data_IF_813945676426
#
_entry.id   IF_813945676426
#
_cell.length_a   1.000
_cell.length_b   1.000
_cell.length_c   1.000
_cell.angle_alpha   90.00
_cell.angle_beta   90.00
_cell.angle_gamma   90.00
#
_symmetry.space_group_name_H-M   'P 1'
#
loop_
_entity.id
_entity.type
_entity.pdbx_description
1 polymer ?
#
# COMPACT_ATOMS: atom_id res chain seq x y z
N UNK A 1 20.25 12.17 22.05
CA UNK A 1 21.13 11.29 20.92
C UNK A 1 19.69 11.28 19.64
N UNK A 2 20.14 12.59 18.63
CA UNK A 2 19.44 12.64 18.07
C UNK A 2 20.18 12.72 16.36
N UNK A 3 20.24 11.26 16.39
CA UNK A 3 20.54 10.84 14.74
C UNK A 3 18.82 10.02 14.20
N UNK A 4 17.76 10.46 14.41
CA UNK A 4 16.80 10.48 13.45
C UNK A 4 17.32 10.27 11.73
N UNK A 5 17.03 8.97 11.18
CA UNK A 5 17.31 9.57 9.74
C UNK A 5 16.94 11.15 9.06
N UNK A 6 17.89 11.77 8.69
CA UNK A 6 17.48 12.58 7.93
C UNK A 6 16.39 12.83 6.86
N UNK A 7 16.06 13.94 6.60
CA UNK A 7 15.02 13.67 5.33
C UNK A 7 15.35 13.12 3.79
N UNK A 8 16.69 12.78 4.23
CA UNK A 8 17.58 12.40 3.13
C UNK A 8 17.02 10.40 3.00
N UNK A 9 16.24 10.42 4.35
CA UNK A 9 16.07 8.92 3.97
C UNK A 9 14.90 9.05 3.53
N UNK A 10 14.04 9.38 3.24
CA UNK A 10 12.68 9.72 2.62
C UNK A 10 12.39 10.58 1.29
N UNK A 11 13.51 11.08 0.95
CA UNK A 11 13.80 11.88 -0.46
C UNK A 11 12.88 13.19 -0.45
N UNK A 12 13.03 13.39 -1.79
CA UNK A 12 12.28 15.14 -1.62
C UNK A 12 10.91 15.38 -1.34
N UNK A 13 9.99 14.27 -1.09
CA UNK A 13 8.83 14.76 -1.11
C UNK A 13 8.43 14.77 0.49
N UNK A 14 9.31 14.40 1.28
CA UNK A 14 9.39 14.25 2.71
C UNK A 14 9.54 15.97 3.33
N UNK A 15 8.62 16.40 4.03
CA UNK A 15 9.21 17.22 5.40
C UNK A 15 8.67 16.66 7.03
N UNK A 16 9.83 16.97 7.79
CA UNK A 16 9.14 16.72 9.09
C UNK A 16 8.31 18.07 9.30
N UNK A 17 7.35 17.76 10.03
CA UNK A 17 6.49 18.35 11.03
C UNK A 17 6.10 18.84 12.13
N UNK A 18 6.47 17.29 12.78
CA UNK A 18 6.56 17.69 14.15
C UNK A 18 7.43 16.55 14.52
N UNK A 19 8.20 16.57 16.01
CA UNK A 19 8.55 16.26 16.60
C UNK A 19 8.44 16.15 18.18
N UNK A 20 7.46 14.72 18.07
CA UNK A 20 6.92 14.34 19.92
C UNK A 20 7.93 13.49 20.55
N UNK A 21 7.90 12.79 21.75
CA UNK A 21 9.17 12.27 22.59
C UNK A 21 9.38 11.14 21.77
N UNK A 22 8.58 10.77 21.28
CA UNK A 22 7.98 9.10 21.26
C UNK A 22 8.54 8.67 19.55
N UNK A 23 7.74 10.11 19.04
CA UNK A 23 8.36 9.61 17.27
C UNK A 23 8.43 10.83 16.83
N UNK A 24 8.72 10.82 15.03
CA UNK A 24 8.44 11.79 14.38
C UNK A 24 7.29 11.90 13.24
N UNK A 25 6.65 12.83 13.20
CA UNK A 25 5.74 13.19 12.08
C UNK A 25 6.67 13.46 11.07
N UNK A 26 6.13 12.42 9.60
CA UNK A 26 6.65 13.57 8.57
C UNK A 26 5.53 13.40 7.59
N UNK A 27 5.63 14.18 7.12
CA UNK A 27 4.80 14.69 5.49
C UNK A 27 5.15 14.22 4.63
N UNK A 28 4.36 14.20 3.16
CA UNK A 28 4.71 13.66 2.22
C UNK A 28 3.98 14.68 1.06
N UNK A 29 5.05 15.60 0.60
CA UNK A 29 4.46 16.56 -0.68
C UNK A 29 3.20 15.69 -1.77
N UNK A 30 2.29 15.73 -1.85
CA UNK A 30 1.48 14.69 -2.69
C UNK A 30 0.21 15.44 -3.11
N UNK A 31 -0.66 14.74 -3.93
CA UNK A 31 -1.93 15.49 -4.46
C UNK A 31 -3.00 14.43 -3.65
N UNK A 32 -2.88 15.09 -2.03
CA UNK A 32 -3.69 14.57 -1.22
C UNK A 32 -2.97 14.56 0.13
N UNK A 33 -2.89 13.16 0.81
CA UNK A 33 -2.23 13.43 2.11
C UNK A 33 -1.43 12.31 2.15
N UNK A 34 -0.08 12.16 3.35
CA UNK A 34 0.61 10.93 2.94
C UNK A 34 1.38 11.44 4.40
N UNK A 35 1.25 10.84 5.34
CA UNK A 35 1.75 10.61 6.31
C UNK A 35 2.50 9.34 6.62
N UNK A 36 3.94 9.84 7.56
CA UNK A 36 4.76 8.72 8.53
C UNK A 36 4.83 9.35 9.93
N UNK A 37 4.90 8.13 10.89
CA UNK A 37 5.23 8.16 12.18
C UNK A 37 6.23 7.54 12.39
N UNK A 38 7.45 7.87 12.68
CA UNK A 38 8.66 7.13 12.70
C UNK A 38 9.17 7.61 14.23
N UNK A 39 8.92 6.30 14.99
CA UNK A 39 9.43 5.19 15.99
C UNK A 39 10.91 5.25 16.07
N UNK A 40 12.16 5.66 16.28
CA UNK A 40 13.54 4.81 16.78
C UNK A 40 13.64 4.41 17.73
N UNK A 41 13.38 2.96 17.97
CA UNK A 41 13.19 2.10 18.94
C UNK A 41 14.62 1.78 19.62
N UNK A 42 15.16 1.48 18.97
CA UNK A 42 16.92 1.45 19.13
C UNK A 42 17.63 1.92 18.15
N UNK A 43 19.05 2.13 18.55
CA UNK A 43 20.28 2.37 17.54
C UNK A 43 20.42 2.00 16.31
N UNK A 44 20.05 2.15 15.17
CA UNK A 44 19.90 1.63 13.66
C UNK A 44 18.33 0.87 13.50
N UNK A 45 17.62 0.90 14.67
CA UNK A 45 16.33 0.20 14.47
C UNK A 45 14.74 0.90 14.41
N UNK A 46 14.00 1.32 13.36
CA UNK A 46 12.62 2.26 13.25
C UNK A 46 11.79 1.34 13.18
N UNK A 47 11.00 2.15 13.67
CA UNK A 47 9.38 1.54 13.09
C UNK A 47 8.36 2.45 12.49
N UNK A 48 8.32 2.37 11.19
CA UNK A 48 7.47 3.52 11.05
C UNK A 48 6.03 3.19 10.00
N UNK A 49 4.89 4.26 10.54
CA UNK A 49 3.83 3.84 10.30
C UNK A 49 3.40 5.01 9.43
N UNK A 50 2.50 4.16 8.25
CA UNK A 50 2.58 4.81 7.64
C UNK A 50 1.04 4.97 6.54
N UNK A 51 0.60 6.21 6.32
CA UNK A 51 -0.97 6.50 5.82
C UNK A 51 -0.79 7.30 4.91
N UNK A 52 -1.11 6.86 3.71
CA UNK A 52 -1.40 7.26 2.77
C UNK A 52 -2.66 7.93 1.77
N UNK A 53 -3.30 8.68 1.59
CA UNK A 53 -4.91 9.02 0.75
C UNK A 53 -4.23 9.89 -0.17
N UNK A 54 -3.11 9.34 -1.38
CA UNK A 54 -2.92 9.73 -2.78
C UNK A 54 -3.01 9.09 -3.20
N UNK A 55 -2.74 9.33 -4.89
CA UNK A 55 -2.47 7.95 -5.79
C UNK A 55 -0.79 8.44 -6.71
N UNK A 56 -0.13 9.37 -6.42
CA UNK A 56 0.98 9.77 -6.86
C UNK A 56 1.88 8.75 -6.90
N UNK A 57 3.02 9.05 -7.68
CA UNK A 57 4.49 7.63 -7.45
C UNK A 57 5.26 8.31 -6.68
N UNK A 58 5.75 7.93 -5.79
CA UNK A 58 7.35 8.49 -5.08
C UNK A 58 8.27 7.32 -5.58
N UNK A 59 9.58 8.31 -5.34
CA UNK A 59 11.13 7.93 -6.27
C UNK A 59 11.79 7.51 -4.85
N UNK A 60 12.04 6.32 -4.98
CA UNK A 60 13.02 6.02 -3.65
C UNK A 60 14.37 6.29 -3.89
N UNK A 61 15.26 6.94 -3.40
CA UNK A 61 16.69 7.12 -3.40
C UNK A 61 17.06 5.80 -2.74
N UNK A 62 18.43 5.79 -3.64
CA UNK A 62 19.16 4.46 -3.49
C UNK A 62 20.01 5.24 -2.09
N UNK A 63 19.05 3.93 -0.33
CA UNK A 63 20.52 5.11 0.61
C UNK A 63 21.46 4.11 0.46
N UNK A 64 22.42 4.91 0.84
CA UNK A 64 24.09 4.78 1.48
C UNK A 64 24.40 4.09 2.64
N UNK A 65 22.78 3.31 2.85
CA UNK A 65 23.15 2.32 4.47
C UNK A 65 22.65 0.98 3.96
N UNK A 66 23.46 -0.28 5.01
CA UNK A 66 23.01 -1.46 5.03
C UNK A 66 21.74 -1.87 5.67
N UNK A 67 20.77 -1.92 5.11
CA UNK A 67 19.53 -2.10 5.55
C UNK A 67 18.83 -3.45 5.25
N UNK A 68 18.18 -3.85 6.16
CA UNK A 68 16.59 -4.58 5.89
C UNK A 68 15.70 -3.79 6.49
N UNK A 69 14.73 -4.02 5.10
CA UNK A 69 13.55 -3.58 5.17
C UNK A 69 12.11 -4.54 5.64
N UNK A 70 11.24 -4.38 6.26
CA UNK A 70 10.15 -5.72 6.92
C UNK A 70 9.33 -4.59 6.61
N UNK A 71 8.57 -4.51 5.94
CA UNK A 71 6.80 -4.45 5.25
C UNK A 71 5.49 -5.03 5.37
N UNK A 72 4.54 -4.84 6.06
CA UNK A 72 3.33 -5.09 5.93
C UNK A 72 2.27 -3.74 5.45
N UNK A 73 1.34 -4.07 4.96
CA UNK A 73 0.14 -3.69 4.35
C UNK A 73 -1.39 -3.96 4.64
N UNK A 74 -1.80 -3.11 5.99
CA UNK A 74 -2.95 -3.30 6.88
C UNK A 74 -4.21 -3.11 5.51
N UNK A 75 -4.08 -2.07 4.81
CA UNK A 75 -4.97 -1.42 4.08
C UNK A 75 -4.60 -1.21 2.53
N UNK A 76 -5.54 -0.95 1.49
CA UNK A 76 -4.57 -0.87 0.25
C UNK A 76 -3.93 -1.21 -0.80
N UNK A 77 -3.49 -1.32 -1.70
CA UNK A 77 -2.50 -2.06 -2.19
C UNK A 77 -1.10 -1.04 -2.97
N UNK A 78 0.03 -1.78 -2.84
CA UNK A 78 0.75 -1.17 -3.15
C UNK A 78 2.02 -1.51 -4.50
N UNK A 79 2.03 -1.13 -5.38
CA UNK A 79 3.05 -1.29 -6.70
C UNK A 79 4.40 -0.46 -6.68
N UNK A 80 5.11 -2.13 -6.68
CA UNK A 80 6.94 -1.75 -6.25
C UNK A 80 7.05 -1.48 -8.09
N UNK A 81 7.83 -0.41 -8.25
CA UNK A 81 8.61 -0.62 -9.56
C UNK A 81 10.33 -0.74 -8.74
N UNK A 82 11.02 -1.81 -9.49
CA UNK A 82 11.87 -2.28 -9.38
C UNK A 82 12.95 -1.63 -11.00
N UNK A 83 14.12 -1.28 -10.17
CA UNK A 83 15.10 -0.86 -11.05
C UNK A 83 15.59 -1.38 -12.55
N UNK A 84 14.88 -2.78 -12.58
CA UNK A 84 15.20 -3.93 -13.48
C UNK A 84 13.79 -3.30 -15.03
N UNK A 85 13.15 -2.57 -14.59
CA UNK A 85 12.26 -2.23 -15.21
C UNK A 85 10.75 -3.63 -15.08
N UNK A 86 11.17 -3.85 -13.69
CA UNK A 86 9.72 -4.87 -13.65
C UNK A 86 9.11 -4.15 -12.55
N UNK A 87 7.77 -4.88 -12.34
CA UNK A 87 6.73 -4.19 -11.33
C UNK A 87 5.60 -5.39 -10.19
N UNK A 88 5.67 -5.16 -9.48
CA UNK A 88 5.07 -5.86 -8.58
C UNK A 88 4.46 -5.74 -7.86
N UNK A 89 2.73 -6.30 -7.37
CA UNK A 89 1.77 -5.41 -6.25
C UNK A 89 1.56 -6.23 -5.10
N UNK A 90 1.96 -5.76 -4.18
CA UNK A 90 1.79 -5.85 -2.86
C UNK A 90 0.21 -5.69 -2.01
N UNK A 91 -0.69 -6.97 -2.01
CA UNK A 91 -2.05 -6.66 -1.50
C UNK A 91 -2.03 -6.88 0.14
N UNK A 92 -3.30 -6.16 0.09
CA UNK A 92 -3.74 -6.41 2.00
C UNK A 92 -3.52 -7.50 2.60
N UNK A 93 -2.68 -7.63 3.84
CA UNK A 93 -2.90 -8.75 4.44
C UNK A 93 -1.60 -9.43 4.25
N UNK A 94 -0.84 -8.71 3.12
CA UNK A 94 0.53 -9.26 3.09
C UNK A 94 2.08 -8.87 3.58
N UNK A 95 2.84 -9.64 3.66
CA UNK A 95 3.87 -8.63 4.08
C UNK A 95 5.60 -8.91 3.11
N UNK A 96 6.61 -8.34 3.46
CA UNK A 96 7.50 -8.69 2.90
C UNK A 96 8.94 -7.85 3.32
N UNK A 97 10.04 -8.97 2.89
CA UNK A 97 11.45 -8.46 3.93
C UNK A 97 11.90 -8.44 2.01
N UNK A 98 13.12 -7.43 2.62
CA UNK A 98 13.67 -6.77 1.57
C UNK A 98 15.53 -6.67 1.85
N UNK A 99 16.31 -6.64 1.24
CA UNK A 99 17.25 -5.79 1.47
C UNK A 99 18.04 -4.62 0.88
N UNK A 100 19.02 -4.19 0.68
CA UNK A 100 19.31 -2.74 0.11
C UNK A 100 19.59 -3.08 -1.54
N UNK A 101 20.24 -4.45 -1.31
CA UNK A 101 20.45 -4.66 -3.15
C UNK A 101 19.09 -4.69 -3.87
N UNK A 102 17.73 -4.95 -3.26
CA UNK A 102 16.76 -5.01 -3.79
C UNK A 102 15.68 -3.46 -3.65
N UNK A 103 16.40 -2.45 -3.23
CA UNK A 103 15.40 -1.19 -2.99
C UNK A 103 14.78 -0.92 -4.00
N UNK A 104 13.40 -0.92 -4.29
CA UNK A 104 12.47 -0.46 -5.49
C UNK A 104 12.89 1.01 -5.49
N UNK A 105 12.60 1.12 -7.35
CA UNK A 105 12.95 2.39 -7.83
C UNK A 105 12.01 3.48 -7.51
N UNK A 106 10.62 3.10 -7.59
CA UNK A 106 9.11 4.06 -6.84
C UNK A 106 8.38 2.39 -6.49
N UNK A 107 7.34 3.69 -5.65
CA UNK A 107 6.11 2.96 -5.30
C UNK A 107 4.65 4.04 -5.49
N UNK A 108 4.25 2.97 -5.42
CA UNK A 108 2.72 4.24 -5.92
C UNK A 108 1.11 3.22 -5.39
N UNK A 109 0.12 3.97 -5.20
CA UNK A 109 -1.06 3.10 -4.49
C UNK A 109 -2.27 3.30 -5.98
N UNK A 110 -2.09 1.78 -6.10
CA UNK A 110 -3.20 2.19 -7.51
C UNK A 110 -4.46 2.13 -6.87
N UNK A 111 -5.16 2.15 -5.74
CA UNK A 111 -6.56 2.31 -5.06
C UNK A 111 -6.34 4.25 -4.47
N UNK A 112 -5.42 4.19 -4.84
CA UNK A 112 -5.31 5.90 -4.14
C UNK A 112 -4.84 6.25 -2.38
N UNK A 113 -5.25 4.93 -1.80
CA UNK A 113 -4.95 4.87 -0.29
C UNK A 113 -3.83 3.85 -0.10
N UNK A 114 -2.85 3.68 0.97
CA UNK A 114 -2.13 2.64 1.50
C UNK A 114 -2.16 3.05 2.95
N UNK A 115 -2.27 1.94 4.22
CA UNK A 115 -2.35 1.97 5.03
C UNK A 115 -1.24 1.09 5.56
N UNK A 116 -0.22 0.86 6.03
CA UNK A 116 1.12 0.29 6.60
C UNK A 116 1.91 0.54 7.78
N UNK A 117 2.84 -0.60 7.85
CA UNK A 117 3.83 0.00 8.47
C UNK A 117 5.69 -0.55 7.97
N UNK A 118 6.61 -0.01 8.42
CA UNK A 118 8.00 -0.49 8.06
C UNK A 118 8.89 -0.75 9.07
N UNK A 119 9.23 -1.75 9.01
CA UNK A 119 10.33 -1.79 10.01
C UNK A 119 12.10 -1.52 9.22
N UNK A 120 12.42 -0.65 9.67
CA UNK A 120 13.76 -0.79 9.00
C UNK A 120 15.04 -1.45 9.81
N UNK A 121 15.55 -1.46 9.82
CA UNK A 121 17.26 -2.07 10.57
C UNK A 121 18.40 -1.61 9.33
N UNK A 122 18.69 -0.43 9.72
CA UNK A 122 20.19 0.39 9.44
C UNK A 122 21.45 -1.06 10.06
N UNK A 123 22.28 -1.83 9.83
CA UNK A 123 22.51 -2.98 10.30
C UNK A 123 23.94 -1.82 10.55
N UNK A 124 24.51 -0.73 9.89
CA UNK A 124 25.87 -0.36 9.82
C UNK A 124 25.64 0.79 11.34
N UNK A 125 24.67 0.98 11.63
CA UNK A 125 23.94 2.15 12.83
C UNK A 125 23.63 1.44 14.27
N UNK A 126 22.98 0.07 13.99
CA UNK A 126 23.40 -1.27 15.73
C UNK A 126 24.16 -1.19 16.17
N UNK A 127 23.98 -1.16 17.57
CA UNK A 127 24.86 -0.45 18.39
C UNK A 127 24.98 -2.13 19.14
N UNK A 128 26.57 -2.25 20.19
CA UNK A 128 26.88 -3.66 20.67
C UNK A 128 25.74 -4.29 21.63
N UNK A 129 25.02 -2.90 22.43
CA UNK A 129 24.35 -3.15 23.42
C UNK A 129 22.99 -3.93 22.80
N UNK A 130 22.29 -3.05 21.59
CA UNK A 130 21.15 -3.46 21.12
C UNK A 130 21.32 -5.06 20.51
N UNK A 131 22.47 -5.11 20.08
CA UNK A 131 22.52 -6.49 19.21
C UNK A 131 22.34 -7.79 20.32
N UNK A 132 23.32 -7.68 22.10
CA UNK A 132 23.32 -8.06 23.24
C UNK A 132 21.90 -8.70 23.51
N UNK A 133 20.68 -6.87 23.55
CA UNK A 133 19.47 -7.17 23.86
C UNK A 133 18.96 -8.35 23.06
N UNK A 134 19.20 -8.24 21.70
CA UNK A 134 18.33 -9.36 21.00
C UNK A 134 19.24 -10.94 21.19
N UNK A 135 20.17 -11.07 21.12
CA UNK A 135 21.29 -12.03 21.17
C UNK A 135 20.58 -12.74 22.42
N UNK A 136 20.42 -12.44 23.52
CA UNK A 136 19.35 -12.81 24.62
C UNK A 136 18.74 -14.05 24.26
N UNK A 137 17.72 -13.45 23.05
CA UNK A 137 16.45 -14.22 22.81
C UNK A 137 17.16 -15.02 21.32
N UNK A 138 18.36 -15.20 21.50
CA UNK A 138 18.81 -16.00 20.38
C UNK A 138 18.42 -15.49 18.79
N UNK A 139 18.33 -13.87 18.40
CA UNK A 139 17.86 -13.36 17.54
C UNK A 139 19.28 -12.35 16.79
N UNK A 140 19.66 -13.07 15.92
CA UNK A 140 20.64 -12.46 15.36
C UNK A 140 20.17 -11.24 14.24
N UNK A 141 20.07 -10.27 14.71
CA UNK A 141 19.45 -8.94 14.68
C UNK A 141 20.36 -8.04 12.96
N UNK A 142 21.14 -8.33 13.03
CA UNK A 142 22.19 -7.89 12.11
C UNK A 142 22.05 -9.19 10.36
N UNK A 143 21.88 -10.06 11.22
CA UNK A 143 21.16 -11.06 9.94
C UNK A 143 20.21 -11.67 10.00
N UNK A 144 19.08 -10.93 10.19
CA UNK A 144 17.74 -11.34 10.39
C UNK A 144 17.32 -11.80 9.25
N UNK A 145 16.89 -12.89 8.62
CA UNK A 145 16.02 -13.27 7.35
C UNK A 145 18.11 -13.58 6.39
N UNK A 146 18.60 -14.01 6.85
CA UNK A 146 19.47 -14.68 6.09
C UNK A 146 19.03 -15.78 5.11
N UNK A 147 18.46 -17.07 6.12
CA UNK A 147 17.42 -18.00 5.43
C UNK A 147 17.01 -17.42 4.33
N UNK A 148 16.84 -16.57 3.94
CA UNK A 148 15.31 -16.15 3.03
C UNK A 148 16.12 -15.46 1.70
N UNK A 149 17.83 -15.37 1.24
CA UNK A 149 18.37 -14.91 0.28
C UNK A 149 17.58 -13.86 -0.19
N UNK A 150 17.83 -12.87 1.03
CA UNK A 150 17.53 -11.62 1.05
C UNK A 150 18.21 -10.56 -0.58
N UNK A 151 19.78 -11.13 -0.46
CA UNK A 151 20.50 -10.60 -1.66
C UNK A 151 20.09 -10.44 -3.03
N UNK A 152 19.12 -11.64 -2.92
CA UNK A 152 18.71 -12.28 -4.52
C UNK A 152 17.21 -11.92 -5.10
N UNK A 153 16.67 -11.80 -3.80
CA UNK A 153 15.14 -11.05 -4.05
C UNK A 153 14.46 -10.90 -2.70
N UNK A 154 13.10 -10.25 -3.22
CA UNK A 154 12.19 -10.07 -2.12
C UNK A 154 11.84 -11.28 -1.10
N UNK A 155 11.70 -11.29 0.22
CA UNK A 155 10.95 -12.25 0.27
C UNK A 155 9.31 -11.83 0.47
N UNK A 156 7.97 -12.04 -0.01
CA UNK A 156 7.10 -11.62 -0.04
C UNK A 156 6.30 -13.37 0.54
N UNK A 157 5.08 -13.16 1.61
CA UNK A 157 4.51 -14.06 2.00
C UNK A 157 3.33 -13.08 2.02
N UNK A 158 2.02 -14.33 2.36
CA UNK A 158 0.67 -13.77 2.95
C UNK A 158 1.53 -13.83 4.62
N UNK A 159 0.59 -13.06 5.19
CA UNK A 159 1.34 -12.99 6.53
C UNK A 159 1.24 -14.20 7.78
N UNK A 160 1.77 -14.84 8.19
CA UNK A 160 1.12 -15.91 8.91
C UNK A 160 0.60 -15.93 10.03
N UNK A 161 -0.63 -16.31 10.42
CA UNK A 161 -1.39 -16.21 11.94
C UNK A 161 -0.37 -15.76 13.30
N UNK A 162 0.69 -16.12 13.18
CA UNK A 162 1.36 -16.04 14.67
C UNK A 162 2.15 -14.85 14.20
N UNK A 163 2.40 -14.06 12.85
CA UNK A 163 2.38 -12.59 12.62
C UNK A 163 1.61 -11.77 12.57
N UNK A 164 0.39 -11.59 11.65
CA UNK A 164 -0.68 -11.42 11.85
C UNK A 164 -1.18 -10.82 13.13
N UNK A 165 -1.29 -11.01 14.13
CA UNK A 165 -1.74 -10.20 15.51
C UNK A 165 -0.68 -9.36 16.24
N UNK A 166 0.63 -9.56 15.83
CA UNK A 166 1.62 -8.83 16.21
C UNK A 166 1.75 -7.46 15.25
N UNK A 167 1.33 -7.92 14.24
CA UNK A 167 0.73 -6.80 13.14
C UNK A 167 -0.77 -5.86 13.34
N UNK A 168 -1.66 -6.57 13.97
CA UNK A 168 -2.47 -5.74 14.58
C UNK A 168 -2.67 -5.53 15.73
N UNK A 169 -1.83 -5.40 16.78
CA UNK A 169 -1.55 -4.87 17.71
C UNK A 169 -0.77 -3.98 17.54
N UNK A 170 0.22 -4.25 17.06
CA UNK A 170 0.96 -2.83 16.61
C UNK A 170 0.39 -1.53 15.68
N UNK A 171 -0.64 -1.93 14.69
CA UNK A 171 -1.60 -0.79 14.39
C UNK A 171 -2.58 -0.32 15.44
N UNK A 172 -2.93 -0.96 16.54
CA UNK A 172 -3.83 -0.58 16.98
C UNK A 172 -2.92 0.13 18.23
N UNK A 173 -2.02 0.34 18.78
CA UNK A 173 -1.25 0.78 19.61
C UNK A 173 -0.33 2.10 18.85
N UNK A 174 -0.43 2.39 17.77
CA UNK A 174 0.01 3.92 17.33
C UNK A 174 -0.87 4.53 17.81
N UNK A 175 -0.14 5.41 17.99
CA UNK A 175 -0.53 7.18 19.15
C UNK A 175 -1.03 7.08 20.78
N UNK A 176 -0.67 5.31 21.00
CA UNK A 176 -1.83 5.17 22.14
C UNK A 176 -0.80 4.89 23.02
N UNK A 177 0.47 3.97 22.75
CA UNK A 177 1.45 3.04 23.59
C UNK A 177 2.78 3.83 23.39
N UNK A 178 3.52 3.78 24.22
CA UNK A 178 4.84 4.24 24.14
C UNK A 178 5.98 3.56 23.16
N UNK A 179 6.88 4.09 23.29
CA UNK A 179 8.14 3.30 23.03
C UNK A 179 8.43 2.32 23.23
N UNK A 180 8.19 1.81 24.37
CA UNK A 180 9.06 0.40 25.22
C UNK A 180 7.93 -0.76 24.83
N UNK A 181 7.02 -0.30 24.55
CA UNK A 181 5.86 -1.15 24.34
C UNK A 181 5.84 -1.73 22.60
N UNK A 182 6.79 -1.04 21.86
CA UNK A 182 7.06 -1.03 20.52
C UNK A 182 8.12 -1.76 20.50
N UNK A 183 8.75 -1.89 21.31
CA UNK A 183 10.39 -2.39 21.34
C UNK A 183 10.13 -3.79 21.90
N UNK A 184 9.35 -4.37 22.74
CA UNK A 184 8.51 -5.70 22.95
C UNK A 184 7.99 -5.87 22.21
N UNK A 185 7.24 -5.29 21.09
CA UNK A 185 6.71 -5.67 19.47
C UNK A 185 7.74 -6.46 18.84
N UNK A 186 8.55 -5.44 19.00
CA UNK A 186 9.88 -6.00 17.66
C UNK A 186 10.66 -7.02 17.92
N UNK A 187 10.94 -7.37 19.46
CA UNK A 187 11.50 -8.82 19.56
C UNK A 187 10.69 -9.54 19.43
N UNK A 188 9.42 -9.40 19.89
CA UNK A 188 7.92 -10.53 18.97
C UNK A 188 8.29 -11.07 17.69
N UNK A 189 8.31 -9.99 17.24
CA UNK A 189 8.19 -10.03 15.68
C UNK A 189 9.30 -10.85 15.35
N UNK A 190 10.71 -10.41 15.43
CA UNK A 190 11.81 -11.03 15.10
C UNK A 190 12.25 -11.85 15.22
N UNK A 191 11.27 -12.43 16.84
CA UNK A 191 11.81 -14.27 17.21
C UNK A 191 10.83 -14.57 16.50
N UNK A 192 10.02 -14.38 15.71
CA UNK A 192 8.95 -14.83 14.81
C UNK A 192 9.76 -15.02 13.42
N UNK A 193 10.12 -13.94 12.65
CA UNK A 193 11.13 -14.16 11.51
C UNK A 193 12.03 -14.53 11.73
N UNK A 194 12.51 -14.91 12.52
CA UNK A 194 14.04 -15.59 12.34
C UNK A 194 13.26 -17.49 11.96
N UNK A 195 12.66 -17.25 12.17
CA UNK A 195 12.14 -18.47 11.81
C UNK A 195 11.25 -19.25 10.37
N UNK A 196 11.60 -18.35 9.70
CA UNK A 196 10.87 -18.23 8.71
C UNK A 196 11.37 -19.04 7.78
N UNK A 197 11.38 -19.41 6.45
CA UNK A 197 11.96 -20.57 5.84
C UNK A 197 11.60 -19.82 4.26
N UNK A 198 12.59 -20.26 3.30
CA UNK A 198 12.48 -19.59 2.10
C UNK A 198 10.73 -20.49 1.18
N UNK A 199 10.88 -21.39 1.50
CA UNK A 199 9.72 -22.39 1.68
C UNK A 199 7.95 -21.28 1.95
N UNK A 200 8.73 -21.07 3.01
CA UNK A 200 7.42 -20.01 3.53
C UNK A 200 6.70 -18.63 2.32
N UNK A 201 7.58 -18.66 1.04
CA UNK A 201 7.25 -17.23 0.34
C UNK A 201 6.29 -17.86 -0.80
N UNK A 202 5.72 -17.01 -1.18
CA UNK A 202 4.98 -16.99 -2.59
C UNK A 202 5.91 -16.83 -3.85
N UNK A 203 5.86 -16.72 -4.87
CA UNK A 203 6.30 -15.94 -6.18
C UNK A 203 5.29 -14.87 -6.46
N UNK A 204 6.47 -13.71 -6.32
CA UNK A 204 5.67 -12.32 -7.18
C UNK A 204 5.41 -12.38 -8.21
N UNK A 205 4.13 -12.53 -9.08
CA UNK A 205 4.25 -12.02 -10.14
C UNK A 205 4.36 -10.87 -11.10
N UNK A 206 5.93 -10.67 -11.63
CA UNK A 206 6.46 -10.00 -11.95
C UNK A 206 5.85 -9.34 -13.57
N UNK A 207 5.61 -7.98 -13.76
CA UNK A 207 5.23 -7.15 -15.19
C UNK A 207 6.07 -6.72 -15.81
N UNK A 208 6.66 -6.09 -16.85
CA UNK A 208 7.06 -5.47 -17.46
C UNK A 208 6.30 -3.71 -17.17
N UNK A 209 7.15 -3.04 -16.73
CA UNK A 209 6.48 -1.20 -16.59
C UNK A 209 5.60 -0.77 -17.85
N UNK A 210 6.34 -1.52 -19.02
CA UNK A 210 4.96 -0.72 -19.77
C UNK A 210 3.76 -1.50 -20.11
N UNK A 211 3.68 -3.15 -19.12
CA UNK A 211 2.35 -3.60 -19.27
C UNK A 211 1.40 -2.70 -18.61
N UNK A 212 2.38 -2.47 -17.14
CA UNK A 212 1.63 -1.78 -15.91
C UNK A 212 0.55 -0.29 -16.53
N UNK A 213 1.84 0.42 -17.80
CA UNK A 213 1.13 1.85 -18.04
C UNK A 213 0.56 1.86 -18.98
N UNK A 214 0.19 0.48 -20.06
CA UNK A 214 -1.03 0.42 -20.56
C UNK A 214 -2.40 0.34 -19.82
N UNK A 215 -2.41 -0.86 -18.81
CA UNK A 215 -3.15 -0.67 -17.80
C UNK A 215 -3.60 0.61 -17.48
N UNK A 216 -2.50 1.01 -16.55
CA UNK A 216 -3.34 2.49 -16.17
C UNK A 216 -3.60 3.58 -17.00
N UNK A 217 -3.12 3.83 -17.93
CA UNK A 217 -4.11 4.19 -19.62
C UNK A 217 -5.41 3.62 -19.80
N UNK A 218 -5.43 2.41 -20.07
CA UNK A 218 -6.86 2.56 -20.47
C UNK A 218 -7.72 2.22 -19.10
N UNK A 219 -7.25 2.07 -17.72
CA UNK A 219 -8.29 2.50 -16.73
C UNK A 219 -9.14 4.39 -16.80
N UNK A 220 -7.91 4.87 -17.10
CA UNK A 220 -8.26 6.75 -16.91
C UNK A 220 -9.17 7.00 -17.95
N UNK A 221 -8.70 6.28 -19.56
CA UNK A 221 -9.73 6.45 -20.38
C UNK A 221 -11.07 6.32 -20.09
N UNK A 222 -11.70 4.86 -19.47
CA UNK A 222 -12.69 4.54 -19.21
C UNK A 222 -13.11 5.35 -17.98
N UNK A 223 -12.73 5.80 -16.92
CA UNK A 223 -12.95 6.54 -15.89
C UNK A 223 -13.59 8.14 -16.25
N UNK A 224 -12.65 9.05 -17.43
CA UNK A 224 -12.67 10.04 -17.81
C UNK A 224 -13.86 9.70 -19.10
N UNK A 225 -13.95 8.60 -19.45
CA UNK A 225 -15.93 8.72 -20.33
C UNK A 225 -16.62 7.30 -19.38
N UNK A 226 -17.28 7.88 -18.75
CA UNK A 226 -18.11 7.17 -17.52
C UNK A 226 -19.37 6.70 -18.52
N UNK A 227 -19.47 7.97 -19.13
CA UNK A 227 -21.04 8.14 -20.05
C UNK A 227 -20.72 7.20 -21.03
N UNK A 228 -20.08 7.19 -21.96
CA UNK A 228 -19.59 5.96 -23.30
C UNK A 228 -20.29 4.70 -22.83
N UNK A 229 -20.03 3.96 -23.88
CA UNK A 229 -19.66 2.82 -23.62
C UNK A 229 -18.86 2.23 -24.73
N UNK A 230 -17.09 1.95 -24.09
CA UNK A 230 -16.12 2.06 -25.10
C UNK A 230 -15.69 0.39 -24.39
N UNK A 231 -15.59 -0.19 -25.74
CA UNK A 231 -15.26 -1.91 -25.46
C UNK A 231 -13.83 -1.57 -25.09
N UNK A 232 -13.23 -2.65 -24.48
CA UNK A 232 -12.00 -3.13 -24.12
C UNK A 232 -10.70 -3.64 -25.58
N UNK A 233 -11.75 -4.39 -26.59
CA UNK A 233 -11.14 -4.54 -27.81
C UNK A 233 -10.45 -3.31 -28.44
N UNK A 234 -11.75 -2.05 -28.10
CA UNK A 234 -11.21 -0.54 -29.14
C UNK A 234 -10.03 -0.42 -28.37
N UNK A 235 -10.27 -0.02 -27.30
CA UNK A 235 -9.19 0.48 -26.36
C UNK A 235 -7.84 -0.35 -26.80
N UNK A 236 -7.48 -1.43 -26.64
CA UNK A 236 -6.14 -2.50 -26.92
C UNK A 236 -6.24 -2.51 -28.45
N UNK A 237 -6.88 -2.21 -29.58
CA UNK A 237 -6.64 -2.02 -30.88
C UNK A 237 -5.28 -1.58 -31.21
N UNK A 238 -4.93 -0.33 -30.77
CA UNK A 238 -3.95 0.31 -30.23
C UNK A 238 -2.59 -0.19 -29.15
N UNK A 239 -2.55 -1.23 -28.92
CA UNK A 239 -1.81 -1.53 -27.39
C UNK A 239 -1.09 -2.94 -28.13
N UNK A 240 0.10 -3.06 -27.86
CA UNK A 240 1.04 -4.55 -27.73
C UNK A 240 0.60 -5.75 -26.46
N UNK A 241 -0.82 -5.51 -26.50
CA UNK A 241 -1.44 -6.12 -26.00
C UNK A 241 -2.57 -7.07 -25.78
N UNK A 242 -2.52 -8.70 -25.46
CA UNK A 242 -3.87 -9.07 -25.66
C UNK A 242 -4.62 -8.63 -24.57
N UNK A 243 -6.30 -8.82 -25.07
CA UNK A 243 -7.53 -8.96 -24.03
C UNK A 243 -7.11 -10.11 -23.05
N UNK A 244 -6.74 -11.05 -22.99
CA UNK A 244 -6.53 -12.47 -21.99
C UNK A 244 -5.45 -11.56 -21.32
N UNK A 245 -4.45 -11.20 -21.43
CA UNK A 245 -2.80 -10.37 -20.75
C UNK A 245 -3.76 -9.45 -20.42
N UNK A 246 -4.51 -8.28 -20.48
CA UNK A 246 -5.02 -7.44 -20.06
C UNK A 246 -5.86 -7.79 -18.72
N UNK A 247 -6.89 -8.40 -19.02
CA UNK A 247 -7.72 -9.06 -18.18
C UNK A 247 -6.64 -9.59 -16.55
N UNK A 248 -5.82 -10.24 -17.02
CA UNK A 248 -4.58 -10.80 -16.07
C UNK A 248 -4.32 -9.84 -15.20
N UNK A 249 -3.89 -8.99 -15.64
CA UNK A 249 -3.03 -7.91 -14.78
C UNK A 249 -4.00 -6.60 -14.75
N UNK A 250 -4.71 -6.51 -15.16
CA UNK A 250 -5.83 -5.68 -15.15
C UNK A 250 -6.79 -6.37 -13.36
N UNK A 251 -6.75 -7.24 -13.08
CA UNK A 251 -7.29 -8.55 -11.99
C UNK A 251 -5.93 -8.18 -11.10
N UNK A 252 -4.79 -8.77 -11.27
CA UNK A 252 -3.77 -8.49 -10.20
C UNK A 252 -3.70 -6.87 -10.02
N UNK A 253 -3.49 -5.86 -10.49
CA UNK A 253 -3.36 -4.43 -9.96
C UNK A 253 -4.70 -4.66 -9.20
N UNK A 254 -5.68 -4.62 -9.62
CA UNK A 254 -6.62 -3.70 -9.01
C UNK A 254 -7.97 -4.76 -8.09
N UNK A 255 -7.64 -6.19 -8.14
CA UNK A 255 -8.48 -6.93 -7.89
C UNK A 255 -10.07 -7.57 -8.12
N UNK A 256 -10.15 -6.90 -9.20
CA UNK A 256 -11.67 -6.97 -9.45
C UNK A 256 -11.10 -7.06 -10.69
N UNK A 257 -12.42 -7.65 -11.45
CA UNK A 257 -12.05 -7.29 -13.38
C UNK A 257 -12.40 -5.91 -14.00
N UNK A 258 -12.34 -5.26 -14.98
CA UNK A 258 -12.17 -3.87 -15.56
C UNK A 258 -13.55 -3.66 -15.40
N UNK A 259 -14.66 -4.10 -15.57
CA UNK A 259 -15.80 -4.60 -15.34
C UNK A 259 -16.59 -4.10 -14.32
N UNK A 260 -15.90 -5.45 -13.05
CA UNK A 260 -16.50 -4.72 -12.15
C UNK A 260 -15.95 -3.85 -11.17
N UNK A 261 -14.62 -3.36 -11.51
CA UNK A 261 -13.95 -2.17 -11.31
C UNK A 261 -14.33 -0.79 -11.60
N UNK A 262 -14.91 -0.63 -12.56
CA UNK A 262 -15.27 0.58 -13.22
C UNK A 262 -17.08 0.85 -12.37
N UNK A 263 -17.93 -0.81 -12.27
CA UNK A 263 -18.88 -0.41 -11.76
C UNK A 263 -18.97 0.15 -10.78
N UNK A 264 -17.75 -0.20 -9.39
CA UNK A 264 -17.60 0.45 -8.06
C UNK A 264 -17.37 1.40 -8.40
N UNK A 265 -16.06 1.85 -9.09
CA UNK A 265 -15.93 3.62 -9.00
C UNK A 265 -17.29 4.31 -9.30
N UNK A 266 -18.58 4.06 -10.46
CA UNK A 266 -19.21 4.92 -10.56
C UNK A 266 -20.16 5.02 -9.93
N UNK A 267 -20.52 3.83 -8.92
CA UNK A 267 -21.39 3.80 -7.51
C UNK A 267 -21.07 4.75 -6.51
N UNK A 268 -18.96 4.76 -6.38
CA UNK A 268 -18.41 5.68 -5.22
C UNK A 268 -18.82 6.94 -5.77
N UNK A 269 -18.67 7.31 -7.33
CA UNK A 269 -19.11 8.76 -7.66
C UNK A 269 -20.68 8.82 -7.52
N UNK A 270 -21.52 8.21 -7.59
CA UNK A 270 -22.98 8.51 -7.27
C UNK A 270 -23.06 8.84 -6.25
N UNK A 271 -22.55 8.16 -4.91
CA UNK A 271 -22.47 8.22 -3.58
C UNK A 271 -22.54 9.66 -3.33
N UNK A 272 -21.51 10.58 -3.58
CA UNK A 272 -20.82 11.74 -3.92
C UNK A 272 -21.62 12.87 -3.86
N UNK A 273 -21.92 12.42 -5.25
CA UNK A 273 -23.30 13.20 -5.64
C UNK A 273 -24.47 13.27 -5.58
N UNK A 274 -24.88 12.19 -4.75
CA UNK A 274 -26.24 12.12 -4.12
C UNK A 274 -26.09 12.97 -2.72
N UNK A 275 -24.88 12.76 -1.83
CA UNK A 275 -24.59 13.99 -0.84
C UNK A 275 -24.39 15.15 -1.46
N UNK A 276 -23.51 15.38 -1.79
CA UNK A 276 -23.29 16.73 -2.55
C UNK A 276 -24.05 17.44 -3.17
N UNK A 277 -24.93 17.13 -4.19
CA UNK A 277 -25.56 17.74 -5.07
C UNK A 277 -27.17 17.79 -5.05
N UNK A 278 -27.85 18.41 -6.07
CA UNK A 278 -29.36 18.37 -5.81
C UNK A 278 -29.81 18.21 -7.08
N UNK A 279 -28.63 17.17 -7.93
CA UNK A 279 -29.00 16.82 -9.30
C UNK A 279 -29.92 15.17 -8.97
N UNK A 280 -30.87 15.05 -9.65
CA UNK A 280 -32.35 14.13 -9.39
C UNK A 280 -31.64 12.68 -10.01
N UNK A 281 -31.70 11.96 -9.16
CA UNK A 281 -31.17 10.10 -9.59
C UNK A 281 -31.41 10.01 -10.36
N UNK A 282 -32.16 10.63 -11.69
CA UNK A 282 -32.00 10.43 -13.16
C UNK A 282 -30.68 10.97 -13.89
N UNK A 283 -30.27 12.00 -13.36
CA UNK A 283 -29.55 12.78 -13.82
C UNK A 283 -27.97 12.29 -13.27
N UNK A 284 -27.82 11.58 -12.57
CA UNK A 284 -26.44 11.43 -11.52
C UNK A 284 -26.77 10.01 -12.50
N UNK A 285 -27.46 9.17 -12.67
CA UNK A 285 -27.48 7.82 -13.91
C UNK A 285 -27.05 7.73 -15.03
N UNK A 286 -28.15 9.04 -15.88
CA UNK A 286 -26.98 9.29 -17.17
C UNK A 286 -26.01 10.02 -17.23
N UNK A 287 -25.27 10.63 -16.33
CA UNK A 287 -24.03 10.75 -16.45
C UNK A 287 -22.98 9.53 -16.22
N UNK A 288 -23.83 9.05 -15.41
CA UNK A 288 -22.83 7.63 -15.31
C UNK A 288 -23.01 6.25 -16.72
N UNK A 289 -23.54 7.14 -17.63
CA UNK A 289 -23.36 6.01 -18.47
C UNK A 289 -25.25 5.10 -18.12
N UNK A 290 -25.64 5.28 -17.31
CA UNK A 290 -26.93 4.07 -17.44
C UNK A 290 -27.92 5.17 -17.82
N UNK A 291 -28.60 4.25 -18.92
CA UNK A 291 -29.65 4.48 -19.67
C UNK A 291 -31.41 4.06 -19.08
N UNK A 292 -30.89 3.51 -18.29
CA UNK A 292 -32.04 2.76 -17.19
C UNK A 292 -31.62 3.23 -15.54
N UNK A 293 -33.04 3.87 -15.00
CA UNK A 293 -32.69 3.73 -13.60
C UNK A 293 -32.92 2.87 -12.89
N UNK A 294 -33.73 1.55 -13.21
CA UNK A 294 -33.95 0.43 -12.27
C UNK A 294 -32.54 -0.65 -12.07
N UNK A 295 -31.64 -0.60 -13.69
CA UNK A 295 -31.15 -1.04 -13.15
C UNK A 295 -29.37 0.05 -12.77
N UNK A 296 -29.23 1.70 -12.35
CA UNK A 296 -28.29 1.82 -11.82
C UNK A 296 -28.91 1.85 -10.28
N UNK A 297 -30.10 1.79 -10.24
CA UNK A 297 -30.57 1.72 -8.25
C UNK A 297 -30.26 0.51 -8.15
N UNK A 298 -30.52 -0.84 -8.91
CA UNK A 298 -29.61 -2.02 -8.09
C UNK A 298 -28.37 -2.30 -8.36
N UNK A 299 -27.68 -1.64 -9.38
CA UNK A 299 -25.93 -1.48 -8.82
C UNK A 299 -25.75 -0.72 -8.15
N UNK A 300 -26.16 0.23 -7.89
CA UNK A 300 -26.42 1.11 -6.28
C UNK A 300 -26.20 0.04 -4.73
N UNK A 301 -27.73 -0.31 -5.19
CA UNK A 301 -27.77 -1.01 -3.85
C UNK A 301 -27.39 -2.32 -3.38
N UNK A 302 -26.33 -3.02 -4.28
CA UNK A 302 -25.21 -4.27 -4.67
C UNK A 302 -24.14 -3.44 -4.25
N UNK A 303 -23.81 -2.57 -3.96
CA UNK A 303 -22.49 -1.95 -3.33
C UNK A 303 -22.44 -1.23 -2.31
N UNK A 304 -23.83 -0.42 -1.77
CA UNK A 304 -23.79 0.06 -0.89
C UNK A 304 -25.39 -0.32 0.10
N UNK A 305 -26.17 -1.90 0.03
CA UNK A 305 -26.67 -2.26 0.47
C UNK A 305 -28.04 -1.56 0.89
N UNK A 306 -28.23 -0.45 0.19
CA UNK A 306 -29.45 0.16 -0.20
C UNK A 306 -29.78 1.25 -1.40
N UNK A 307 -31.21 1.58 -1.32
CA UNK A 307 -31.61 2.47 -2.81
C UNK A 307 -31.21 3.82 -3.11
N UNK A 308 -30.31 4.59 -4.10
CA UNK A 308 -29.77 6.20 -4.04
C UNK A 308 -30.50 6.78 -3.22
N UNK A 309 -31.94 7.11 -3.27
CA UNK A 309 -32.83 7.44 -2.78
C UNK A 309 -33.38 7.30 -1.14
N UNK A 310 -33.15 6.64 -0.51
CA UNK A 310 -32.63 5.82 1.31
C UNK A 310 -31.23 6.60 1.35
N UNK A 311 -30.25 6.34 0.16
CA UNK A 311 -28.75 6.66 0.85
C UNK A 311 -29.08 8.53 0.85
N UNK A 312 -29.74 8.94 -0.14
CA UNK A 312 -29.91 10.36 0.14
C UNK A 312 -30.28 11.10 1.23
N UNK A 313 -31.66 10.25 1.62
CA UNK A 313 -32.40 10.71 2.97
C UNK A 313 -31.46 10.82 4.31
N UNK A 314 -30.66 9.47 4.58
CA UNK A 314 -30.00 9.10 5.64
C UNK A 314 -28.75 10.06 6.25
N UNK A 315 -28.23 10.72 4.82
CA UNK A 315 -27.43 11.70 4.81
C UNK A 315 -27.45 13.04 5.00
N UNK A 316 -28.91 13.33 4.50
CA UNK A 316 -29.19 14.84 4.85
C UNK A 316 -29.97 15.24 6.39
N UNK A 317 -29.55 14.31 7.18
CA UNK A 317 -30.50 14.27 8.79
C UNK A 317 -28.61 14.25 9.70
N UNK A 318 -28.01 14.80 9.22
CA UNK A 318 -26.45 14.95 9.72
C UNK A 318 -26.42 15.69 9.21
#
# INVERSE_FOLDING_TARGET
MKELHGTEWYGEYATLTDEHNDYVQIEYKCNGTGRLYDYTLFPGIDLIFMDFNCSDTFHEPIPNKNIIEIRHYQKGRVEFELRNNKVFHMKEGEFCINALANIPAAYSFPFGYSVGLSCVIDKDSVDVETQQIFSYYNIDVLNLGRELELEKKWFLCRTPQRLLHIFEELYAAKGVEERDYFRIKLLELFYHIKQLRIEDQYEATYYAKEQIEIIKRIRQQLIENLDKKISIEELLRKEPMSKVTFQAIFKQIYGDTHYAHIKKYKMNLAAVYLQETDQSITQIAGELGYSNISKFARAFQEVFGMLPKDYRKAKKVI
#
